data_IF_251889558549
#
_entry.id   IF_251889558549
#
_cell.length_a   1.000
_cell.length_b   1.000
_cell.length_c   1.000
_cell.angle_alpha   90.00
_cell.angle_beta   90.00
_cell.angle_gamma   90.00
#
_symmetry.space_group_name_H-M   'P 1'
#
loop_
_entity.id
_entity.type
_entity.pdbx_description
1 polymer ?
#
# COMPACT_ATOMS: atom_id res chain seq x y z
N UNK A 1 -1.97 -33.97 10.52
CA UNK A 1 -2.87 -32.45 10.55
C UNK A 1 -3.01 -31.59 9.49
N UNK A 2 -3.82 -30.93 9.18
CA UNK A 2 -4.35 -30.45 8.04
C UNK A 2 -4.13 -28.97 8.17
N UNK A 3 -3.09 -28.27 8.13
CA UNK A 3 -3.38 -26.97 8.39
C UNK A 3 -3.40 -26.39 7.05
N UNK A 4 -5.14 -25.95 7.34
CA UNK A 4 -5.59 -25.18 6.25
C UNK A 4 -5.17 -23.53 6.43
N UNK A 5 -4.03 -23.76 5.66
CA UNK A 5 -3.21 -22.35 5.09
C UNK A 5 -5.12 -21.58 4.56
N UNK A 6 -5.32 -19.91 5.18
CA UNK A 6 -6.14 -19.36 4.69
C UNK A 6 -6.16 -18.94 3.37
N UNK A 7 -7.88 -19.33 2.63
CA UNK A 7 -7.85 -19.51 1.10
C UNK A 7 -7.32 -17.79 0.87
N UNK A 8 -6.63 -17.77 0.21
CA UNK A 8 -6.15 -16.11 -0.53
C UNK A 8 -7.37 -16.15 -1.09
N UNK A 9 -7.50 -14.63 -1.02
CA UNK A 9 -8.98 -14.37 -1.74
C UNK A 9 -9.14 -14.36 -3.02
N UNK A 10 -10.60 -14.92 -3.46
CA UNK A 10 -10.63 -14.67 -5.27
C UNK A 10 -10.34 -13.79 -5.81
N UNK A 11 -10.79 -12.56 -4.94
CA UNK A 11 -10.45 -11.45 -6.01
C UNK A 11 -10.19 -9.75 -4.59
N UNK A 12 -9.62 -9.40 -5.14
CA UNK A 12 -8.82 -8.07 -4.31
C UNK A 12 -9.11 -6.63 -4.71
N UNK A 13 -9.86 -5.98 -4.28
CA UNK A 13 -9.96 -4.65 -4.76
C UNK A 13 -8.73 -3.40 -4.70
N UNK A 14 -8.35 -2.96 -5.28
CA UNK A 14 -7.56 -1.63 -5.25
C UNK A 14 -8.56 -0.66 -5.26
N UNK A 15 -7.96 0.70 -4.58
CA UNK A 15 -8.17 1.82 -4.65
C UNK A 15 -8.50 2.48 -6.24
N UNK A 16 -9.67 3.38 -6.65
CA UNK A 16 -9.61 3.66 -7.70
C UNK A 16 -8.81 5.32 -7.70
N UNK A 17 -8.46 5.71 -8.71
CA UNK A 17 -7.87 6.79 -8.77
C UNK A 17 -8.05 8.20 -8.10
N UNK A 18 -9.56 8.47 -8.01
CA UNK A 18 -10.64 8.83 -7.20
C UNK A 18 -10.90 9.08 -5.79
N UNK A 19 -10.10 7.62 -5.34
CA UNK A 19 -10.03 7.25 -3.53
C UNK A 19 -8.89 7.95 -3.18
N UNK A 20 -7.80 7.52 -4.22
CA UNK A 20 -6.52 7.95 -3.60
C UNK A 20 -6.46 9.59 -3.74
N UNK A 21 -6.96 10.67 -4.86
CA UNK A 21 -7.15 12.04 -5.17
C UNK A 21 -7.88 12.71 -3.41
N UNK A 22 -8.79 11.92 -2.77
CA UNK A 22 -9.63 12.13 -1.65
C UNK A 22 -8.50 12.06 -0.20
N UNK A 23 -8.80 13.09 0.18
CA UNK A 23 -7.40 13.49 0.96
C UNK A 23 -8.06 12.64 2.47
N UNK A 24 -9.22 12.43 2.49
CA UNK A 24 -9.26 12.14 3.71
C UNK A 24 -9.01 10.27 4.06
N UNK A 25 -9.54 9.80 2.50
CA UNK A 25 -9.33 8.43 2.26
C UNK A 25 -7.51 8.23 2.27
N UNK A 26 -7.10 9.28 1.54
CA UNK A 26 -5.45 8.76 1.49
C UNK A 26 -4.73 9.03 3.12
N UNK A 27 -5.33 10.06 3.52
CA UNK A 27 -4.85 9.72 5.01
C UNK A 27 -5.16 8.95 6.27
N UNK A 28 -6.50 8.09 5.88
CA UNK A 28 -6.85 7.15 6.42
C UNK A 28 -6.86 5.43 6.65
N UNK A 29 -6.61 5.33 4.90
CA UNK A 29 -6.64 4.12 4.35
C UNK A 29 -4.87 4.09 3.68
N UNK A 30 -4.09 5.09 3.34
CA UNK A 30 -2.80 4.78 3.12
C UNK A 30 -2.02 5.38 3.83
N UNK A 31 -1.72 6.35 4.33
CA UNK A 31 -0.88 7.04 5.09
C UNK A 31 -0.31 6.79 6.32
N UNK A 32 -1.64 6.48 6.68
CA UNK A 32 -1.97 6.52 8.52
C UNK A 32 -1.54 4.99 8.59
N UNK A 33 -1.85 3.84 8.12
CA UNK A 33 -1.77 2.97 7.84
C UNK A 33 -0.40 2.23 7.60
N UNK A 34 0.33 2.97 6.77
CA UNK A 34 1.57 2.80 6.23
C UNK A 34 2.81 3.41 7.20
N UNK A 35 2.51 4.03 7.98
CA UNK A 35 3.20 5.05 9.02
C UNK A 35 3.06 3.67 10.16
N UNK A 36 1.98 3.26 10.72
CA UNK A 36 1.91 1.87 11.65
C UNK A 36 2.65 1.06 11.37
N UNK A 37 2.58 0.48 10.19
CA UNK A 37 3.02 -0.53 9.68
C UNK A 37 4.92 -0.44 9.57
N UNK A 38 5.63 0.94 9.20
CA UNK A 38 6.46 1.32 9.40
C UNK A 38 7.43 0.73 10.59
N UNK A 39 6.75 0.67 11.65
CA UNK A 39 7.38 0.28 12.89
C UNK A 39 7.38 -1.38 12.79
N UNK A 40 7.41 -2.27 11.79
CA UNK A 40 6.84 -3.35 11.73
C UNK A 40 8.06 -3.73 10.92
N UNK A 41 8.14 -2.54 9.70
CA UNK A 41 8.87 -2.89 8.81
C UNK A 41 10.48 -2.35 8.91
N UNK A 42 10.48 -1.77 10.00
CA UNK A 42 11.61 -1.35 10.43
C UNK A 42 12.66 0.28 9.87
N UNK A 43 12.79 0.07 8.74
CA UNK A 43 13.15 0.88 7.76
C UNK A 43 12.64 1.08 6.14
N UNK A 44 13.19 2.38 5.62
CA UNK A 44 12.46 2.74 4.45
C UNK A 44 12.96 1.42 3.47
N UNK A 45 14.25 0.92 3.16
CA UNK A 45 14.55 -0.13 1.84
C UNK A 45 13.75 -1.33 2.35
N UNK A 46 13.81 -1.45 3.74
CA UNK A 46 12.76 -3.30 4.03
C UNK A 46 11.75 -3.21 3.26
N UNK A 47 11.07 -1.78 3.15
CA UNK A 47 9.61 -2.04 2.17
C UNK A 47 9.51 -2.40 0.90
N UNK A 48 10.80 -2.04 -0.02
CA UNK A 48 11.13 -3.00 -0.94
C UNK A 48 10.58 -4.63 -1.34
N UNK A 49 10.94 -4.88 0.20
CA UNK A 49 11.44 -6.52 0.11
C UNK A 49 10.06 -7.13 0.85
N UNK A 50 9.39 -6.46 1.67
CA UNK A 50 8.02 -7.17 1.72
C UNK A 50 6.82 -6.69 1.04
N UNK A 51 6.79 -5.69 -0.41
CA UNK A 51 6.38 -5.09 -1.25
C UNK A 51 5.71 -6.21 -2.03
N UNK A 52 6.94 -6.82 -2.52
CA UNK A 52 7.01 -8.37 -3.09
C UNK A 52 6.07 -9.03 -3.10
N UNK A 53 5.61 -8.89 -1.97
CA UNK A 53 4.43 -10.24 -1.13
C UNK A 53 3.12 -9.69 -1.88
N UNK A 54 3.11 -8.90 -2.59
CA UNK A 54 2.16 -8.15 -3.31
C UNK A 54 1.95 -9.20 -4.77
N UNK A 55 2.86 -9.50 -5.29
CA UNK A 55 3.11 -9.90 -6.74
C UNK A 55 2.57 -11.28 -6.56
N UNK A 56 2.44 -12.08 -5.45
CA UNK A 56 1.55 -13.30 -5.14
C UNK A 56 0.20 -13.30 -5.16
N UNK A 57 0.04 -11.78 -5.45
CA UNK A 57 -2.20 -11.96 -5.82
C UNK A 57 -2.36 -11.57 -7.66
N UNK A 58 -0.63 -11.30 -8.33
CA UNK A 58 -1.04 -10.83 -9.74
C UNK A 58 -2.16 -11.95 -10.29
N UNK A 59 -2.77 -10.86 -11.10
CA UNK A 59 -4.13 -11.43 -11.82
C UNK A 59 -5.69 -11.89 -10.66
N UNK A 60 -5.24 -11.58 -9.52
CA UNK A 60 -6.60 -11.38 -8.49
C UNK A 60 -6.50 -9.79 -8.18
N UNK A 61 -5.97 -9.01 -8.75
CA UNK A 61 -6.05 -7.66 -8.32
C UNK A 61 -7.24 -6.81 -9.03
N UNK A 62 -8.27 -6.07 -8.70
CA UNK A 62 -9.37 -5.55 -9.70
C UNK A 62 -9.47 -3.87 -8.92
N UNK A 63 -9.98 -3.34 -10.08
CA UNK A 63 -10.38 -2.06 -10.04
C UNK A 63 -11.84 -2.71 -9.36
N UNK A 64 -12.71 -1.48 -8.67
CA UNK A 64 -13.89 -1.48 -8.58
C UNK A 64 -15.24 -1.48 -9.51
N UNK A 65 -14.28 -1.03 -10.80
CA UNK A 65 -15.48 -1.51 -12.17
C UNK A 65 -15.02 -2.60 -13.09
N UNK A 66 -14.22 -3.56 -12.23
CA UNK A 66 -13.81 -5.05 -12.30
C UNK A 66 -13.06 -5.18 -13.61
N UNK A 67 -12.83 -4.07 -13.60
CA UNK A 67 -10.96 -4.02 -14.77
C UNK A 67 -9.99 -4.60 -14.33
N UNK A 68 -9.42 -5.39 -14.33
CA UNK A 68 -7.94 -5.86 -14.13
C UNK A 68 -7.24 -4.49 -13.51
N UNK A 69 -6.63 -4.70 -12.51
CA UNK A 69 -5.22 -4.13 -12.00
C UNK A 69 -3.72 -4.55 -12.45
N UNK A 70 -2.69 -4.19 -13.10
CA UNK A 70 -1.43 -4.87 -13.01
C UNK A 70 -0.25 -3.51 -12.79
N UNK A 71 -0.01 -3.73 -11.82
CA UNK A 71 1.36 -2.84 -11.47
C UNK A 71 2.75 -3.11 -11.94
N UNK A 72 3.61 -2.53 -12.13
CA UNK A 72 5.18 -2.52 -12.76
C UNK A 72 5.84 -3.43 -11.55
N UNK A 73 6.80 -4.18 -11.80
CA UNK A 73 7.41 -5.22 -10.96
C UNK A 73 7.92 -4.35 -9.85
N UNK A 74 7.80 -4.47 -8.54
CA UNK A 74 8.14 -3.95 -6.97
C UNK A 74 9.66 -3.26 -7.52
N UNK A 75 10.66 -4.01 -7.47
CA UNK A 75 12.08 -3.82 -7.99
C UNK A 75 11.96 -2.68 -8.96
N UNK A 76 11.19 -2.59 -9.84
CA UNK A 76 11.22 -1.16 -11.00
C UNK A 76 10.48 -0.20 -10.27
N UNK A 77 9.01 -0.37 -9.80
CA UNK A 77 8.13 0.83 -8.69
C UNK A 77 9.38 1.52 -8.38
N UNK A 78 9.60 0.88 -7.16
CA UNK A 78 10.67 1.27 -6.04
C UNK A 78 12.11 0.65 -6.37
N UNK A 79 12.57 1.67 -7.93
CA UNK A 79 13.95 0.89 -7.83
C UNK A 79 15.20 1.67 -7.05
N UNK A 80 14.84 2.72 -6.69
CA UNK A 80 15.63 3.25 -5.14
C UNK A 80 16.16 2.21 -4.27
N UNK A 81 17.18 1.62 -4.45
CA UNK A 81 17.44 1.05 -3.09
C UNK A 81 17.25 1.24 -1.63
N UNK A 82 17.47 2.38 -1.42
CA UNK A 82 17.37 3.03 -0.31
C UNK A 82 16.03 3.71 0.42
N UNK A 83 14.94 3.01 -1.21
CA UNK A 83 13.89 4.07 -1.17
C UNK A 83 13.48 5.52 -0.50
N UNK A 84 14.27 6.41 -0.49
CA UNK A 84 14.11 7.77 -0.63
C UNK A 84 13.11 8.19 -0.51
N UNK A 85 11.66 7.83 -1.36
CA UNK A 85 10.36 8.05 -1.93
C UNK A 85 9.82 7.50 -1.01
N UNK A 86 9.83 6.30 -0.39
CA UNK A 86 9.45 6.01 1.44
C UNK A 86 9.15 6.82 2.43
N UNK A 87 10.31 7.70 2.80
CA UNK A 87 10.81 8.71 3.39
C UNK A 87 10.11 9.59 3.46
N UNK A 88 10.16 10.11 2.51
CA UNK A 88 9.57 11.47 1.71
C UNK A 88 7.57 11.16 1.65
N UNK A 89 7.02 10.28 1.44
CA UNK A 89 5.77 10.00 1.70
C UNK A 89 5.65 9.48 3.16
N UNK A 90 6.37 8.90 4.02
CA UNK A 90 6.00 8.84 5.40
C UNK A 90 6.20 10.34 5.99
N UNK A 91 6.83 11.01 5.45
CA UNK A 91 6.65 12.06 6.42
C UNK A 91 5.27 13.34 6.50
N UNK A 92 5.14 13.33 8.20
CA UNK A 92 3.96 14.40 8.81
C UNK A 92 4.33 15.63 8.57
N UNK A 93 3.00 15.92 8.47
CA UNK A 93 3.01 17.74 8.31
C UNK A 93 3.23 18.37 9.93
N UNK A 94 4.04 19.49 10.26
CA UNK A 94 4.03 19.92 11.97
C UNK A 94 3.33 19.14 12.60
N UNK A 95 1.73 18.75 12.86
CA UNK A 95 1.07 18.04 13.81
C UNK A 95 1.76 17.06 13.95
N UNK A 96 2.15 16.41 12.94
CA UNK A 96 2.35 14.35 13.20
C UNK A 96 1.41 13.76 12.66
N UNK A 97 -0.29 14.57 12.73
CA UNK A 97 -1.19 13.79 12.57
C UNK A 97 -1.72 13.78 10.77
N UNK A 98 -1.48 14.22 9.96
CA UNK A 98 -1.42 14.21 8.90
C UNK A 98 -0.10 13.80 7.81
N UNK A 99 -0.10 13.53 6.70
CA UNK A 99 0.77 13.86 5.73
C UNK A 99 1.35 15.08 5.50
N UNK A 100 2.64 15.45 5.62
CA UNK A 100 2.89 16.63 4.32
C UNK A 100 2.84 16.96 3.26
N UNK A 101 2.97 15.50 2.41
CA UNK A 101 2.37 16.10 1.05
C UNK A 101 1.42 14.95 0.86
N UNK A 102 0.58 15.18 -0.56
CA UNK A 102 -0.71 14.67 -0.68
C UNK A 102 -0.98 13.54 -2.10
N UNK A 103 -1.17 12.89 -2.09
CA UNK A 103 -1.14 12.43 -3.49
C UNK A 103 -1.15 12.92 -4.85
N UNK A 104 -0.29 12.55 -5.55
CA UNK A 104 0.02 12.91 -6.97
C UNK A 104 -0.58 12.15 -7.72
N UNK A 105 -0.69 11.78 -9.13
CA UNK A 105 -1.15 10.67 -10.39
C UNK A 105 -0.24 10.05 -10.51
N UNK A 106 1.17 10.30 -10.57
CA UNK A 106 2.31 9.44 -11.09
C UNK A 106 2.49 8.50 -9.65
N UNK A 107 1.55 9.02 -8.60
CA UNK A 107 2.61 8.03 -7.49
C UNK A 107 1.21 6.93 -7.25
N UNK A 108 0.17 7.25 -8.20
CA UNK A 108 -0.95 6.16 -7.65
C UNK A 108 -0.70 4.99 -7.49
N UNK A 109 0.27 4.07 -8.36
CA UNK A 109 0.43 2.81 -8.53
C UNK A 109 1.25 2.32 -7.20
N UNK A 110 2.30 3.00 -6.95
CA UNK A 110 2.74 3.20 -5.26
C UNK A 110 1.77 2.86 -4.60
N UNK A 111 1.43 3.93 -4.40
CA UNK A 111 0.20 3.87 -2.95
C UNK A 111 -0.76 2.91 -2.93
N UNK A 112 -1.06 2.51 -4.38
CA UNK A 112 -1.89 1.18 -3.88
C UNK A 112 -1.53 -0.51 -3.60
N UNK A 113 -0.11 -0.77 -4.34
CA UNK A 113 0.58 -1.72 -3.88
C UNK A 113 0.79 -1.15 -1.78
N UNK A 114 0.87 -0.20 -1.82
CA UNK A 114 1.35 0.15 -0.45
C UNK A 114 -0.03 -0.04 0.38
N UNK A 115 -1.00 0.32 0.31
CA UNK A 115 -2.59 0.26 0.77
C UNK A 115 -2.77 -1.54 0.93
N UNK A 116 -2.55 -2.05 -0.62
CA UNK A 116 -2.37 -3.29 -0.26
C UNK A 116 -1.88 -3.92 0.81
N UNK A 117 -0.89 -4.03 0.48
CA UNK A 117 0.63 -4.53 1.67
C UNK A 117 -0.21 -4.20 3.23
N UNK A 118 -0.63 -3.21 3.48
CA UNK A 118 -0.98 -2.50 4.69
C UNK A 118 -2.39 -3.21 5.44
N UNK A 119 -3.31 -3.14 4.14
CA UNK A 119 -4.79 -3.85 4.47
C UNK A 119 -4.52 -5.32 4.52
N UNK A 120 -3.61 -5.77 4.03
CA UNK A 120 -3.69 -7.46 3.71
C UNK A 120 -2.85 -8.20 5.04
N UNK A 121 -1.50 -7.31 5.63
CA UNK A 121 -0.90 -7.54 6.84
C UNK A 121 -0.62 -6.79 7.68
N UNK A 122 -1.69 -5.60 8.01
CA UNK A 122 -1.58 -4.73 9.08
C UNK A 122 -2.22 -5.48 10.21
N UNK A 123 -2.20 -4.57 11.09
CA UNK A 123 -3.40 -5.26 12.30
C UNK A 123 -4.61 -4.65 12.04
N UNK A 124 -5.56 -5.69 12.06
CA UNK A 124 -6.90 -6.39 11.26
C UNK A 124 -7.49 -4.58 12.02
N UNK A 125 -7.80 -3.42 11.03
CA UNK A 125 -8.64 -2.17 11.71
C UNK A 125 -9.84 -3.02 11.27
N UNK A 126 -11.48 -2.55 11.94
CA UNK A 126 -12.51 -2.84 11.76
C UNK A 126 -12.87 -1.92 10.91
N UNK A 127 -13.41 -2.35 9.73
CA UNK A 127 -13.95 -1.50 8.69
C UNK A 127 -14.70 -0.71 9.22
N UNK A 128 -15.05 0.15 9.37
CA UNK A 128 -16.09 1.53 9.80
C UNK A 128 -16.85 1.93 8.24
#
# INVERSE_FOLDING_TARGET
MNFHAPKKPEKILVLADHHIANRRIYREQIWQPAREMHEEVGSYAAWRRVLVEIEDYDGRLFYPDNRPYRHEEICEMFSDIGNRWMGLFLEADETGAAPKRYAIPKTYDRLRVIELYCRLYGPARPMN
#
